data_IF_829965703560
#
_entry.id   IF_829965703560
#
_cell.length_a   1.000
_cell.length_b   1.000
_cell.length_c   1.000
_cell.angle_alpha   90.00
_cell.angle_beta   90.00
_cell.angle_gamma   90.00
#
_symmetry.space_group_name_H-M   'P 1'
#
loop_
_entity.id
_entity.type
_entity.pdbx_description
1 polymer ?
#
# COMPACT_ATOMS: atom_id res chain seq x y z
N UNK A 1 7.89 -11.94 -4.62
CA UNK A 1 8.87 -11.14 -4.01
C UNK A 1 8.74 -9.87 -4.18
N UNK A 2 8.37 -8.71 -3.36
CA UNK A 2 7.81 -7.55 -3.46
C UNK A 2 9.13 -6.75 -3.34
N UNK A 3 9.87 -7.06 -2.04
CA UNK A 3 10.70 -6.11 -1.73
C UNK A 3 12.09 -6.55 -1.80
N UNK A 4 13.32 -5.81 -2.13
CA UNK A 4 13.94 -5.64 -1.80
C UNK A 4 15.42 -5.35 -0.34
N UNK A 5 16.15 -5.69 -0.29
CA UNK A 5 16.97 -5.30 0.97
C UNK A 5 17.71 -4.05 0.72
N UNK A 6 17.76 -3.29 0.95
CA UNK A 6 19.00 -2.02 0.64
C UNK A 6 19.84 -1.73 1.94
N UNK A 7 21.40 -2.11 1.46
CA UNK A 7 22.06 -1.93 2.26
C UNK A 7 23.23 -0.67 1.92
N UNK A 8 23.09 0.39 2.93
CA UNK A 8 23.42 1.88 3.04
C UNK A 8 24.25 1.89 4.39
N UNK A 9 25.56 2.96 4.25
CA UNK A 9 26.61 3.10 5.15
C UNK A 9 26.22 4.70 6.10
N UNK A 10 26.02 4.57 7.30
CA UNK A 10 26.00 6.00 7.92
C UNK A 10 27.40 5.99 9.25
N UNK A 11 28.36 6.93 8.90
CA UNK A 11 29.76 6.81 9.70
C UNK A 11 30.71 5.45 10.04
N UNK A 12 30.65 5.12 8.81
CA UNK A 12 31.54 3.72 9.02
C UNK A 12 30.60 2.27 9.35
N UNK A 13 29.35 2.54 9.77
CA UNK A 13 28.57 1.20 10.04
C UNK A 13 27.86 0.93 9.02
N UNK A 14 27.22 -0.28 8.74
CA UNK A 14 26.39 -0.44 7.59
C UNK A 14 25.11 -1.10 8.35
N UNK A 15 24.43 -0.60 7.35
CA UNK A 15 22.86 -0.87 7.84
C UNK A 15 21.90 -1.33 6.92
N UNK A 16 21.33 -1.98 6.90
CA UNK A 16 19.87 -2.30 5.91
C UNK A 16 18.71 -1.96 5.82
N UNK A 17 17.85 -1.55 4.87
CA UNK A 17 16.19 -1.28 5.00
C UNK A 17 15.25 -2.11 4.42
N UNK A 18 14.39 -2.34 4.41
CA UNK A 18 13.52 -2.80 3.13
C UNK A 18 12.95 -1.85 1.77
N UNK A 19 13.55 -2.01 1.19
CA UNK A 19 12.79 -1.46 -0.26
C UNK A 19 11.75 -1.85 -1.16
N UNK A 20 10.67 -0.75 -1.28
CA UNK A 20 9.96 -1.12 -2.16
C UNK A 20 9.61 -0.51 -3.11
N UNK A 21 9.59 -1.01 -4.21
CA UNK A 21 9.75 -0.58 -5.84
C UNK A 21 8.73 0.43 -6.08
N UNK A 22 8.89 1.23 -6.57
CA UNK A 22 7.78 2.06 -7.75
C UNK A 22 7.56 2.32 -9.06
N UNK A 23 6.53 2.52 -9.50
CA UNK A 23 6.44 2.33 -11.10
C UNK A 23 7.71 3.54 -11.14
N UNK A 24 8.06 4.76 -11.14
CA UNK A 24 8.88 5.32 -11.76
C UNK A 24 10.66 5.35 -11.57
N UNK A 25 10.79 3.83 -10.78
CA UNK A 25 12.17 3.67 -10.50
C UNK A 25 12.85 3.91 -8.98
N UNK A 26 11.81 4.64 -8.57
CA UNK A 26 12.20 4.80 -7.05
C UNK A 26 11.96 3.75 -6.53
N UNK A 27 11.81 4.02 -4.77
CA UNK A 27 12.03 3.35 -4.11
C UNK A 27 11.17 3.80 -2.49
N UNK A 28 10.18 3.11 -1.82
CA UNK A 28 10.21 3.05 -0.31
C UNK A 28 10.80 2.39 0.47
N UNK A 29 11.05 3.22 1.56
CA UNK A 29 12.10 3.06 2.53
C UNK A 29 11.66 2.49 3.45
N UNK A 30 11.49 1.61 4.32
CA UNK A 30 11.78 1.44 5.93
C UNK A 30 12.51 0.65 6.75
N UNK A 31 13.18 0.87 7.49
CA UNK A 31 13.87 0.50 8.74
C UNK A 31 13.11 0.18 10.13
N UNK A 32 14.05 -0.28 10.56
CA UNK A 32 13.78 -0.19 12.08
C UNK A 32 13.52 1.38 12.87
N UNK A 33 14.66 2.33 12.45
CA UNK A 33 14.79 3.40 12.94
C UNK A 33 14.13 4.35 11.89
N UNK A 34 13.71 4.50 10.63
CA UNK A 34 13.27 5.56 9.82
C UNK A 34 11.98 4.83 8.31
N UNK A 35 11.86 6.14 7.71
CA UNK A 35 10.58 6.12 6.90
C UNK A 35 11.00 6.72 6.26
N UNK A 36 11.66 6.38 4.77
CA UNK A 36 12.06 7.69 4.03
C UNK A 36 11.55 6.88 2.09
N UNK A 37 12.61 7.65 1.36
CA UNK A 37 12.28 7.36 -0.12
C UNK A 37 13.11 7.33 -0.83
N UNK A 38 13.59 6.29 -1.55
CA UNK A 38 14.78 6.71 -3.08
C UNK A 38 14.28 7.42 -4.01
N UNK A 39 14.29 8.75 -4.54
CA UNK A 39 13.37 9.38 -5.56
C UNK A 39 13.78 8.66 -7.13
N UNK A 40 13.11 9.01 -8.18
CA UNK A 40 11.53 9.57 -7.94
C UNK A 40 10.07 8.92 -6.65
N UNK A 41 9.70 9.78 -6.70
CA UNK A 41 8.48 9.06 -5.66
C UNK A 41 7.43 9.05 -6.83
N UNK A 42 6.79 7.86 -6.62
CA UNK A 42 5.47 7.37 -7.41
C UNK A 42 4.90 6.35 -6.31
N UNK A 43 3.45 5.84 -7.29
CA UNK A 43 2.82 4.78 -7.05
C UNK A 43 3.24 3.47 -6.96
N UNK A 44 3.08 2.26 -6.55
CA UNK A 44 3.44 0.97 -7.02
C UNK A 44 2.50 0.19 -7.31
N UNK A 45 2.95 -0.36 -8.09
CA UNK A 45 1.78 -1.40 -8.82
C UNK A 45 2.01 -3.03 -8.72
N UNK A 46 1.11 -3.48 -8.08
CA UNK A 46 1.72 -4.92 -8.33
C UNK A 46 0.13 -6.15 -8.75
N UNK A 47 1.08 -6.49 -10.07
CA UNK A 47 0.30 -7.38 -10.56
C UNK A 47 0.48 -9.19 -10.71
N UNK A 48 -0.63 -9.79 -9.84
CA UNK A 48 -0.23 -11.39 -9.98
C UNK A 48 -0.10 -11.86 -11.06
N UNK A 49 1.09 -12.78 -11.64
CA UNK A 49 1.51 -13.34 -12.64
C UNK A 49 -0.12 -14.22 -13.39
N UNK A 50 -0.63 -13.64 -14.65
CA UNK A 50 -1.16 -14.72 -15.63
C UNK A 50 -2.44 -14.86 -14.93
N UNK A 51 -2.91 -13.57 -14.40
CA UNK A 51 -4.83 -13.52 -14.22
C UNK A 51 -4.90 -11.57 -14.77
N UNK A 52 -5.46 -11.57 -15.21
CA UNK A 52 -6.77 -10.40 -15.97
C UNK A 52 -7.49 -9.65 -14.36
N UNK A 53 -7.45 -9.39 -13.51
CA UNK A 53 -8.12 -8.70 -12.64
C UNK A 53 -9.04 -7.43 -12.91
N UNK A 54 -10.12 -7.93 -12.93
CA UNK A 54 -11.01 -6.51 -12.92
C UNK A 54 -11.14 -5.41 -11.79
N UNK A 55 -10.42 -6.19 -10.71
CA UNK A 55 -10.25 -5.49 -9.02
C UNK A 55 -8.87 -5.13 -8.95
N UNK A 56 -8.80 -3.86 -8.33
CA UNK A 56 -7.12 -3.66 -8.01
C UNK A 56 -7.63 -3.10 -6.26
N UNK A 57 -6.89 -3.30 -5.77
CA UNK A 57 -6.80 -3.18 -3.96
C UNK A 57 -5.93 -2.16 -3.67
N UNK A 58 -6.52 -0.37 -3.44
CA UNK A 58 -5.74 0.06 -3.04
C UNK A 58 -5.37 0.30 -1.34
N UNK A 59 -4.13 0.32 -1.10
CA UNK A 59 -3.48 1.01 -0.17
C UNK A 59 -2.89 1.78 0.32
N UNK A 60 -2.47 2.89 1.30
CA UNK A 60 -1.92 3.95 1.30
C UNK A 60 -0.31 3.90 1.62
N UNK A 61 -0.12 2.38 2.37
CA UNK A 61 1.87 2.29 2.61
C UNK A 61 1.73 0.45 2.48
N UNK A 62 3.12 0.50 1.88
CA UNK A 62 3.42 -0.79 1.66
C UNK A 62 3.88 -1.81 2.35
N UNK A 63 3.78 -0.94 3.97
CA UNK A 63 3.07 -1.97 5.31
C UNK A 63 1.68 -2.65 5.15
N UNK A 64 0.98 -1.50 4.85
CA UNK A 64 -0.33 -2.20 5.06
C UNK A 64 -0.41 -3.21 3.42
N UNK A 65 0.14 -2.75 2.79
CA UNK A 65 -0.05 -3.91 1.25
C UNK A 65 0.45 -5.58 1.79
N UNK A 66 1.46 -5.63 2.21
CA UNK A 66 2.26 -6.51 2.85
C UNK A 66 1.77 -7.65 4.04
N UNK A 67 1.48 -6.39 5.18
CA UNK A 67 -0.53 -7.15 6.25
C UNK A 67 -1.46 -7.72 5.22
N UNK A 68 -1.39 -7.22 4.42
CA UNK A 68 -2.86 -7.81 3.53
C UNK A 68 -2.52 -8.86 2.97
N UNK A 69 -1.27 -9.24 2.59
CA UNK A 69 -0.79 -10.73 1.97
C UNK A 69 -0.57 -11.19 2.96
N UNK A 70 0.10 -11.07 4.00
CA UNK A 70 0.03 -11.76 5.24
C UNK A 70 -1.30 -12.46 5.74
N UNK A 71 -1.89 -11.95 5.94
CA UNK A 71 -4.25 -11.96 6.33
C UNK A 71 -4.96 -12.64 5.17
N UNK A 72 -3.86 -13.04 3.82
CA UNK A 72 -4.51 -13.39 2.70
C UNK A 72 -5.44 -12.38 2.49
N UNK A 73 -5.53 -11.48 2.44
CA UNK A 73 -6.71 -10.46 2.06
C UNK A 73 -6.36 -9.84 0.39
N UNK A 74 -7.23 -9.81 -0.39
CA UNK A 74 -6.64 -8.77 -1.60
C UNK A 74 -6.50 -10.41 -2.80
N UNK A 75 -6.31 -11.22 -2.29
CA UNK A 75 -6.71 -12.58 -2.97
C UNK A 75 -5.65 -12.45 -4.66
N UNK A 76 -6.24 -12.84 -5.33
CA UNK A 76 -5.79 -12.48 -6.68
C UNK A 76 -5.77 -11.46 -7.59
N UNK A 77 -6.24 -10.38 -6.91
CA UNK A 77 -6.34 -8.81 -7.65
C UNK A 77 -4.85 -8.30 -7.69
N UNK A 78 -5.06 -7.86 -8.53
CA UNK A 78 -4.32 -6.21 -8.89
C UNK A 78 -3.98 -5.43 -7.50
N UNK A 79 -2.73 -4.61 -7.19
CA UNK A 79 -2.58 -4.02 -5.76
C UNK A 79 -2.05 -2.68 -6.51
N UNK A 80 -2.51 -1.43 -5.95
CA UNK A 80 -1.79 -0.12 -6.28
C UNK A 80 -1.60 0.64 -5.03
N UNK A 81 -0.30 0.29 -4.61
CA UNK A 81 0.41 1.21 -3.24
C UNK A 81 0.20 3.06 -3.33
N UNK A 82 -0.27 3.42 -2.96
CA UNK A 82 -0.40 5.01 -2.93
C UNK A 82 1.35 6.03 -2.53
N UNK A 83 2.12 4.62 -1.68
CA UNK A 83 3.08 5.02 -0.84
C UNK A 83 3.29 6.76 -0.09
N UNK A 84 2.19 7.51 -0.33
CA UNK A 84 1.64 8.68 -0.08
C UNK A 84 0.22 9.17 -0.85
N UNK A 85 -0.60 10.19 0.50
CA UNK A 85 -1.63 10.56 0.18
C UNK A 85 -1.62 11.49 -1.01
N UNK A 86 -0.31 12.29 -0.84
CA UNK A 86 0.21 13.36 -1.49
C UNK A 86 0.40 12.08 -3.74
N UNK A 87 0.30 11.24 -3.69
CA UNK A 87 0.55 10.77 -4.83
C UNK A 87 -1.01 10.04 -5.74
N UNK A 88 -2.20 10.61 -4.72
CA UNK A 88 -3.45 10.29 -5.82
C UNK A 88 -3.94 10.60 -6.88
N UNK A 89 -3.48 11.59 -7.47
CA UNK A 89 -3.58 12.45 -8.64
C UNK A 89 -2.58 11.48 -9.84
N UNK A 90 -1.71 10.62 -9.19
CA UNK A 90 -0.96 9.61 -10.27
C UNK A 90 -1.20 8.22 -10.00
N UNK A 91 -2.52 7.85 -9.35
CA UNK A 91 -2.47 6.78 -8.81
C UNK A 91 -4.07 6.29 -10.15
N UNK A 92 -4.40 7.85 -10.16
CA UNK A 92 -5.50 7.70 -11.47
C UNK A 92 -6.01 7.14 -12.24
N UNK A 93 -4.64 7.19 -12.97
CA UNK A 93 -4.54 7.09 -14.23
C UNK A 93 -4.31 5.46 -14.49
N UNK A 94 -3.91 4.82 -13.45
CA UNK A 94 -3.78 3.23 -13.25
C UNK A 94 -5.05 2.87 -12.70
N UNK A 95 -5.94 3.03 -12.26
CA UNK A 95 -7.25 2.77 -12.28
C UNK A 95 -8.07 2.43 -12.82
N UNK A 96 -8.12 3.75 -13.81
CA UNK A 96 -8.82 3.46 -15.06
C UNK A 96 -9.42 2.38 -15.59
N UNK A 97 -8.70 1.39 -15.28
CA UNK A 97 -9.38 -0.15 -16.51
C UNK A 97 -10.26 -0.65 -15.47
N UNK A 98 -10.29 -0.77 -14.12
CA UNK A 98 -10.92 -1.74 -13.00
C UNK A 98 -12.19 -1.50 -13.26
N UNK A 99 -13.18 -2.11 -12.98
CA UNK A 99 -14.29 -2.16 -12.45
C UNK A 99 -14.77 -2.15 -11.09
N UNK A 100 -13.65 -3.05 -10.03
CA UNK A 100 -13.72 -2.39 -8.95
C UNK A 100 -12.76 -1.93 -7.89
N UNK A 101 -12.48 -1.09 -7.36
CA UNK A 101 -11.45 -0.60 -6.42
C UNK A 101 -11.63 -0.75 -5.04
N UNK A 102 -11.15 -1.64 -4.60
CA UNK A 102 -10.92 -2.05 -3.13
C UNK A 102 -10.05 -0.83 -2.14
N UNK A 103 -10.48 -0.06 -1.48
CA UNK A 103 -9.57 0.53 -0.88
C UNK A 103 -9.32 0.04 0.86
N UNK A 104 -7.95 -0.10 1.12
CA UNK A 104 -7.62 -0.19 2.14
C UNK A 104 -6.63 0.80 2.53
N UNK A 105 -7.42 1.86 3.19
CA UNK A 105 -6.96 3.27 3.54
C UNK A 105 -7.17 3.42 5.22
N UNK A 106 -5.75 4.58 5.67
CA UNK A 106 -5.41 4.70 7.19
C UNK A 106 -7.38 5.36 7.46
N UNK A 107 -7.25 5.12 8.65
CA UNK A 107 -8.40 5.41 9.41
C UNK A 107 -8.67 6.44 10.22
N UNK A 108 -7.68 7.69 9.19
CA UNK A 108 -7.28 9.06 10.08
C UNK A 108 -8.16 9.72 8.47
N UNK A 109 -7.71 11.46 9.14
CA UNK A 109 -8.37 12.05 8.43
C UNK A 109 -8.05 12.35 6.65
N UNK A 110 -6.68 11.91 6.43
CA UNK A 110 -5.99 11.80 5.25
C UNK A 110 -6.33 10.38 4.54
N UNK A 111 -6.32 9.64 5.08
CA UNK A 111 -6.98 8.05 4.23
C UNK A 111 -8.76 8.68 3.69
N UNK A 112 -9.84 9.60 4.85
CA UNK A 112 -10.54 9.58 4.46
C UNK A 112 -10.40 10.74 3.43
N UNK A 113 -9.88 11.87 3.32
CA UNK A 113 -9.85 12.94 2.11
C UNK A 113 -9.59 12.15 0.88
N UNK A 114 -8.55 11.14 1.21
CA UNK A 114 -8.12 9.89 -0.20
C UNK A 114 -9.21 8.99 -1.02
N UNK A 115 -9.92 8.54 0.01
CA UNK A 115 -11.06 7.76 -0.23
C UNK A 115 -12.52 8.54 -0.89
N UNK A 116 -12.45 9.68 -0.44
CA UNK A 116 -13.25 10.78 -1.16
C UNK A 116 -12.70 11.64 -2.43
N UNK A 117 -11.59 11.58 -2.89
CA UNK A 117 -11.26 11.74 -4.16
C UNK A 117 -11.41 10.97 -4.72
N UNK A 118 -10.81 9.36 -4.49
CA UNK A 118 -11.28 8.40 -5.24
C UNK A 118 -12.73 8.60 -5.69
N UNK A 119 -13.42 8.47 -4.79
CA UNK A 119 -15.11 8.22 -5.03
C UNK A 119 -15.30 9.19 -6.28
N UNK A 120 -14.57 10.42 -5.74
CA UNK A 120 -15.07 11.63 -7.22
C UNK A 120 -14.37 11.65 -7.85
N UNK A 121 -14.07 10.73 -8.54
CA UNK A 121 -13.06 10.11 -9.35
C UNK A 121 -14.07 9.07 -10.37
N UNK A 122 -14.19 7.59 -9.38
CA UNK A 122 -14.68 6.21 -9.98
C UNK A 122 -16.39 6.35 -9.51
N UNK A 123 -16.79 7.11 -8.61
CA UNK A 123 -18.21 6.38 -8.31
C UNK A 123 -18.18 5.45 -7.26
N UNK A 124 -19.43 4.76 -7.77
CA UNK A 124 -19.76 3.30 -7.02
C UNK A 124 -18.67 1.94 -7.11
N UNK A 125 -17.99 2.27 -8.29
CA UNK A 125 -16.97 1.68 -8.36
C UNK A 125 -15.42 1.28 -7.33
N UNK A 126 -15.31 2.27 -6.26
CA UNK A 126 -14.78 2.26 -5.07
C UNK A 126 -15.80 1.76 -3.62
N UNK A 127 -14.87 0.63 -3.14
CA UNK A 127 -15.17 0.23 -2.06
C UNK A 127 -14.06 0.07 -0.71
N UNK A 128 -15.19 1.06 -0.24
CA UNK A 128 -14.40 1.02 1.57
C UNK A 128 -14.05 -0.19 2.24
N UNK A 129 -13.17 -0.55 2.44
CA UNK A 129 -12.54 -2.15 3.35
C UNK A 129 -12.11 -1.85 4.79
N UNK A 130 -12.16 -0.11 5.26
CA UNK A 130 -11.88 -0.33 6.16
C UNK A 130 -12.84 -0.49 7.74
N UNK A 131 -13.47 -1.29 7.38
CA UNK A 131 -14.20 -2.29 8.21
C UNK A 131 -13.94 -3.26 8.77
N UNK A 132 -12.86 -3.93 7.87
CA UNK A 132 -11.87 -5.09 8.41
C UNK A 132 -11.27 -5.31 8.81
N UNK A 133 -10.82 -3.67 9.42
CA UNK A 133 -9.82 -3.55 10.63
C UNK A 133 -10.37 -2.24 11.57
N UNK A 134 -11.72 -2.84 11.98
CA UNK A 134 -12.20 -1.72 12.66
C UNK A 134 -11.64 -1.67 13.89
N UNK A 135 -11.26 -0.33 14.48
CA UNK A 135 -10.92 -0.01 15.63
C UNK A 135 -9.17 -0.09 15.78
N UNK A 136 -8.60 0.25 14.42
CA UNK A 136 -7.55 0.08 14.34
C UNK A 136 -7.60 1.03 13.46
N UNK A 137 -6.02 1.67 13.21
CA UNK A 137 -5.00 2.55 12.48
C UNK A 137 -5.41 2.40 11.29
N UNK A 138 -5.02 1.76 10.97
CA UNK A 138 -4.69 0.57 9.84
C UNK A 138 -4.08 -0.52 9.58
N UNK A 139 -3.77 -1.13 8.42
CA UNK A 139 -3.88 -2.66 8.46
C UNK A 139 -2.86 -3.32 9.02
N UNK A 140 -1.78 -2.95 8.57
CA UNK A 140 -0.90 -3.19 9.65
C UNK A 140 -0.48 -3.35 11.23
N UNK A 141 -1.42 -2.64 11.78
CA UNK A 141 -2.03 -2.41 13.37
C UNK A 141 -2.65 -3.27 13.25
N UNK A 142 -3.68 -3.72 12.50
CA UNK A 142 -4.36 -4.98 12.77
C UNK A 142 -3.81 -6.38 12.75
N UNK A 143 -3.04 -6.69 11.99
CA UNK A 143 -2.42 -7.47 12.01
C UNK A 143 -1.52 -7.98 12.90
N UNK A 144 -0.84 -7.42 13.25
CA UNK A 144 -0.28 -6.91 14.78
C UNK A 144 -0.75 -7.30 16.42
N UNK A 145 -2.09 -6.82 16.16
CA UNK A 145 -3.30 -6.75 17.00
C UNK A 145 -3.25 -8.68 17.15
N UNK A 146 -3.34 -8.93 15.69
CA UNK A 146 -3.87 -10.67 15.85
C UNK A 146 -2.97 -11.40 16.03
N UNK A 147 -1.83 -11.02 15.52
CA UNK A 147 -0.64 -12.41 15.72
C UNK A 147 -0.51 -12.31 17.03
N UNK A 148 -0.69 -11.28 18.18
CA UNK A 148 -0.49 -11.34 19.94
C UNK A 148 -1.20 -12.08 20.50
N UNK A 149 -2.66 -11.64 19.72
CA UNK A 149 -3.57 -12.88 20.57
C UNK A 149 -3.88 -14.33 19.97
N UNK A 150 -2.53 -14.55 19.70
CA UNK A 150 -2.75 -16.30 18.74
C UNK A 150 -1.11 -16.51 19.75
N UNK A 151 -0.77 -15.99 20.72
CA UNK A 151 0.33 -16.12 21.32
C UNK A 151 -0.28 -16.73 22.31
#
# INVERSE_FOLDING_TARGET
RHCCRLNYGVRGKRYFAIGFPNVAGGYEIRSRYFKGCVPPKDVSLIKPKDTASDVCSVFEGFMDFLSAAALGIGGNSDSLVLNSVANVGKAVKHLDGYGRIDCFLDCDEAGRRTLEALKGHYGGRVCDRSALYDGCKDLNEYLQLTAKNEQ
#
